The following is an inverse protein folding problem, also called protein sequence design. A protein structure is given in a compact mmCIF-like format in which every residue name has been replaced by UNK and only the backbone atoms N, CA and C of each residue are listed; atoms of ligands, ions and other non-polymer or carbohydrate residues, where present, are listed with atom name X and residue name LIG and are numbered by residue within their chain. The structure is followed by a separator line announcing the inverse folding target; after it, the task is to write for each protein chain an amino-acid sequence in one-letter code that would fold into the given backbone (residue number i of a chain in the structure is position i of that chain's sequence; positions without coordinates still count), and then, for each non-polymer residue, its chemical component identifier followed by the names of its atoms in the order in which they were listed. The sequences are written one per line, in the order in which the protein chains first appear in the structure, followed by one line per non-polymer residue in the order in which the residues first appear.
data_IF_737008125601
#
_entry.id   IF_737008125601
#
_cell.length_a   1.000
_cell.length_b   1.000
_cell.length_c   1.000
_cell.angle_alpha   90.00
_cell.angle_beta   90.00
_cell.angle_gamma   90.00
#
_symmetry.space_group_name_H-M   'P 1'
#
loop_
_entity.id
_entity.type
_entity.pdbx_description
1 polymer ?
#
# COMPACT_ATOMS: atom_id res chain seq x y z
N UNK A 1 3.85 2.17 7.57
CA UNK A 1 4.43 1.59 6.77
C UNK A 1 4.04 0.98 5.53
N UNK A 2 3.27 -0.24 5.77
CA UNK A 2 2.68 -0.76 4.60
C UNK A 2 1.55 -0.06 4.04
N UNK A 3 0.87 0.88 4.13
CA UNK A 3 0.05 1.78 3.53
C UNK A 3 0.48 2.30 3.01
N UNK A 4 1.88 3.18 3.71
CA UNK A 4 2.56 3.75 2.99
C UNK A 4 3.33 3.67 1.52
N UNK A 5 4.39 2.09 2.18
CA UNK A 5 4.44 1.59 0.73
C UNK A 5 3.63 1.08 -0.71
N UNK A 6 2.41 0.63 -0.22
CA UNK A 6 1.36 0.39 -1.11
C UNK A 6 0.93 1.31 -1.80
N UNK A 7 1.02 2.36 -1.72
CA UNK A 7 0.48 4.08 -1.97
C UNK A 7 1.38 4.87 -2.81
N UNK A 8 2.80 4.48 -1.98
CA UNK A 8 4.05 5.52 -2.87
C UNK A 8 4.79 4.58 -3.71
N UNK A 9 5.38 3.22 -3.49
CA UNK A 9 6.01 2.98 -4.70
C UNK A 9 5.64 2.57 -6.23
N UNK A 10 3.95 2.32 -6.30
CA UNK A 10 3.98 2.79 -7.69
C UNK A 10 4.10 4.11 -8.71
N UNK A 11 4.44 5.36 -7.69
CA UNK A 11 5.10 6.82 -8.20
C UNK A 11 6.10 6.50 -8.39
N UNK A 12 7.11 5.90 -7.68
CA UNK A 12 8.48 5.57 -7.84
C UNK A 12 8.38 4.68 -8.87
N UNK A 13 7.63 3.60 -9.50
CA UNK A 13 7.91 2.95 -10.43
C UNK A 13 7.69 4.18 -11.30
N UNK A 14 6.68 4.06 -11.27
CA UNK A 14 6.07 5.57 -12.93
C UNK A 14 7.27 6.44 -13.29
N UNK A 15 7.54 7.28 -12.16
CA UNK A 15 8.65 8.31 -11.71
C UNK A 15 10.34 7.31 -12.50
N UNK A 16 10.25 6.45 -12.80
CA UNK A 16 11.80 5.46 -13.50
C UNK A 16 11.10 5.01 -14.43
N UNK A 17 9.88 4.92 -15.27
CA UNK A 17 10.02 4.91 -16.20
C UNK A 17 9.55 5.94 -17.31
N UNK A 18 9.28 7.18 -16.76
CA UNK A 18 9.41 8.57 -16.78
C UNK A 18 10.79 9.20 -17.46
N UNK A 19 11.65 9.13 -16.26
CA UNK A 19 13.30 8.88 -16.66
C UNK A 19 13.93 8.17 -17.57
N UNK A 20 13.54 6.65 -17.64
CA UNK A 20 14.10 6.26 -18.89
C UNK A 20 13.92 6.66 -19.91
N UNK A 21 12.48 6.48 -20.14
CA UNK A 21 12.01 6.88 -21.57
C UNK A 21 12.92 8.52 -22.25
N UNK A 22 12.72 9.26 -21.01
CA UNK A 22 13.46 10.91 -21.22
C UNK A 22 14.97 10.83 -21.80
N UNK A 23 16.00 9.56 -21.10
CA UNK A 23 17.18 8.99 -21.23
C UNK A 23 17.26 8.77 -22.94
N UNK A 24 16.59 8.02 -22.69
CA UNK A 24 16.24 7.41 -24.56
C UNK A 24 16.17 8.24 -25.58
N UNK A 25 15.09 9.04 -25.33
CA UNK A 25 15.03 10.33 -26.26
C UNK A 25 16.18 11.46 -26.74
N UNK A 26 16.81 11.68 -25.21
CA UNK A 26 18.01 12.73 -25.34
C UNK A 26 19.38 12.08 -26.17
N UNK A 27 18.98 10.91 -25.99
CA UNK A 27 20.05 9.81 -26.95
C UNK A 27 20.09 9.97 -28.28
N UNK A 28 18.39 9.59 -28.62
CA UNK A 28 18.15 9.96 -30.13
C UNK A 28 18.34 11.45 -30.37
N UNK A 29 18.44 12.60 -29.45
CA UNK A 29 18.88 13.91 -29.70
C UNK A 29 19.94 14.47 -30.32
N UNK A 30 21.04 13.69 -29.60
CA UNK A 30 22.83 13.80 -29.44
C UNK A 30 23.25 12.84 -30.30
N UNK A 31 22.64 12.05 -30.97
CA UNK A 31 23.00 11.02 -32.14
C UNK A 31 22.28 11.77 -33.25
N UNK A 32 21.37 12.15 -33.61
CA UNK A 32 20.48 12.70 -34.46
C UNK A 32 19.88 11.80 -35.64
N UNK A 33 19.72 10.28 -34.86
CA UNK A 33 19.19 9.16 -35.35
C UNK A 33 18.02 8.69 -34.66
N UNK A 34 16.79 8.32 -35.26
CA UNK A 34 15.89 7.88 -34.65
C UNK A 34 15.83 6.38 -34.75
N UNK A 35 16.37 5.83 -34.15
CA UNK A 35 16.03 3.64 -34.87
C UNK A 35 15.52 3.03 -33.70
N UNK A 36 14.43 2.33 -34.31
CA UNK A 36 13.67 1.55 -32.99
C UNK A 36 14.90 0.78 -32.31
N UNK A 37 15.82 0.16 -32.77
CA UNK A 37 16.91 -0.70 -32.30
C UNK A 37 17.78 0.13 -31.33
N UNK A 38 17.81 1.57 -31.44
CA UNK A 38 18.48 1.96 -30.18
C UNK A 38 17.48 2.76 -28.77
N UNK A 39 16.62 2.27 -29.21
CA UNK A 39 15.71 2.83 -28.35
C UNK A 39 14.85 1.89 -27.52
N UNK A 40 14.84 0.98 -27.81
CA UNK A 40 14.23 -0.54 -27.79
C UNK A 40 14.54 -0.86 -26.09
N UNK A 41 15.89 -0.90 -25.75
CA UNK A 41 16.62 -1.38 -24.61
C UNK A 41 16.32 -0.11 -23.36
N UNK A 42 16.42 0.82 -23.78
CA UNK A 42 16.07 1.73 -22.52
C UNK A 42 14.76 1.92 -22.28
N UNK A 43 13.93 1.81 -23.17
CA UNK A 43 12.33 1.63 -23.10
C UNK A 43 12.07 0.42 -22.53
N UNK A 44 12.54 -0.86 -22.90
CA UNK A 44 12.52 -1.86 -21.73
C UNK A 44 13.03 -1.58 -20.73
N UNK A 45 14.12 -1.50 -20.12
CA UNK A 45 14.41 -0.78 -19.05
C UNK A 45 13.23 -0.32 -17.89
N UNK A 46 13.01 0.55 -18.74
CA UNK A 46 12.17 1.91 -18.18
C UNK A 46 11.04 1.04 -17.58
N UNK A 47 10.06 0.10 -18.66
CA UNK A 47 9.08 -0.81 -18.03
C UNK A 47 9.07 -1.80 -17.12
N UNK A 48 10.24 -1.97 -17.16
CA UNK A 48 10.80 -2.85 -15.44
C UNK A 48 10.61 -1.99 -14.46
N UNK A 49 11.15 -0.89 -14.22
CA UNK A 49 10.93 0.11 -12.93
C UNK A 49 9.36 0.12 -12.80
N UNK A 50 8.18 0.00 -13.60
CA UNK A 50 6.76 0.24 -13.16
C UNK A 50 6.54 -1.14 -12.65
N UNK A 51 6.96 -2.21 -13.52
CA UNK A 51 6.54 -3.45 -12.92
C UNK A 51 7.66 -3.83 -11.30
N UNK A 52 8.79 -3.39 -10.93
CA UNK A 52 9.27 -3.18 -9.30
C UNK A 52 8.22 -2.67 -8.77
N UNK A 53 7.89 -1.10 -9.29
CA UNK A 53 6.90 -0.31 -7.65
C UNK A 53 5.84 -1.22 -7.91
N UNK A 54 4.90 -1.70 -8.80
CA UNK A 54 3.61 -2.94 -8.00
C UNK A 54 4.24 -3.57 -7.69
N UNK A 55 5.41 -4.54 -7.67
CA UNK A 55 5.68 -5.96 -7.10
C UNK A 55 5.65 -5.65 -5.70
N UNK A 56 6.21 -4.36 -5.39
CA UNK A 56 6.51 -3.92 -3.93
C UNK A 56 5.03 -3.55 -3.59
N UNK A 57 3.97 -2.93 -4.21
CA UNK A 57 3.18 -2.23 -3.75
C UNK A 57 1.60 -3.02 -3.41
N UNK A 58 1.46 -4.49 -4.41
CA UNK A 58 0.88 -5.07 -4.53
C UNK A 58 0.49 -5.97 -2.79
N UNK A 59 1.83 -6.01 -2.62
CA UNK A 59 1.81 -7.42 -1.47
C UNK A 59 1.68 -6.39 -0.42
N UNK A 60 1.91 -5.03 0.08
CA UNK A 60 1.75 -4.48 0.69
C UNK A 60 0.25 -3.81 0.89
N UNK A 61 -0.22 -3.37 -0.13
CA UNK A 61 -1.74 -3.19 0.40
C UNK A 61 -2.19 -4.49 0.52
N UNK A 62 -2.40 -5.55 0.13
CA UNK A 62 -2.70 -7.19 0.89
C UNK A 62 -2.13 -7.15 1.95
N UNK A 63 -1.27 -7.09 2.43
CA UNK A 63 -1.31 -7.09 4.37
C UNK A 63 -1.69 -5.96 4.65
N UNK A 64 -1.85 -4.84 4.52
CA UNK A 64 -2.39 -3.76 5.45
C UNK A 64 -3.77 -4.15 5.42
N UNK A 65 -4.67 -4.50 4.37
CA UNK A 65 -5.98 -5.29 4.68
C UNK A 65 -6.23 -5.96 5.59
N UNK A 66 -5.10 -7.08 5.71
CA UNK A 66 -5.06 -7.54 6.62
C UNK A 66 -5.12 -7.70 7.76
N UNK A 67 -4.35 -7.05 7.99
CA UNK A 67 -3.91 -6.43 9.39
C UNK A 67 -4.56 -5.65 9.88
N UNK A 68 -5.51 -4.81 9.30
CA UNK A 68 -6.25 -3.58 9.96
C UNK A 68 -7.75 -4.17 9.63
N UNK A 69 -8.55 -5.18 8.84
CA UNK A 69 -9.51 -5.94 9.18
C UNK A 69 -9.38 -6.96 10.57
N UNK A 70 -8.11 -7.81 10.84
CA UNK A 70 -7.84 -7.98 12.05
C UNK A 70 -8.06 -7.25 13.43
N UNK A 71 -7.22 -6.13 13.14
CA UNK A 71 -7.26 -4.79 14.08
C UNK A 71 -9.08 -4.58 14.65
N UNK A 72 -9.95 -4.09 13.42
CA UNK A 72 -10.89 -4.01 13.83
C UNK A 72 -11.75 -4.91 14.49
N UNK A 73 -12.03 -6.50 13.92
CA UNK A 73 -12.24 -7.74 14.98
C UNK A 73 -11.94 -7.50 16.32
N UNK A 74 -10.16 -7.43 16.64
CA UNK A 74 -9.94 -7.28 17.80
C UNK A 74 -10.99 -6.07 19.08
N UNK A 75 -11.10 -4.80 18.21
CA UNK A 75 -11.74 -3.84 18.54
C UNK A 75 -13.31 -3.83 18.75
N UNK A 76 -13.84 -4.72 18.13
CA UNK A 76 -14.98 -5.35 18.18
C UNK A 76 -15.57 -5.93 19.72
N UNK A 77 -14.21 -7.31 19.03
CA UNK A 77 -14.31 -8.10 20.46
C UNK A 77 -14.37 -7.35 21.84
N UNK A 78 -13.43 -5.98 22.22
CA UNK A 78 -12.96 -5.16 23.33
C UNK A 78 -14.45 -4.50 23.63
N UNK A 79 -14.91 -3.82 22.61
CA UNK A 79 -15.86 -2.96 22.48
C UNK A 79 -17.44 -3.96 23.31
N UNK A 80 -17.43 -4.93 23.07
CA UNK A 80 -18.53 -5.92 23.15
C UNK A 80 -18.23 -6.33 24.58
N UNK A 81 -17.05 -6.53 24.54
CA UNK A 81 -16.46 -7.06 26.43
C UNK A 81 -16.88 -5.77 27.65
N UNK A 82 -16.35 -4.55 26.78
CA UNK A 82 -16.57 -3.89 27.66
C UNK A 82 -18.39 -3.18 28.06
N UNK A 83 -19.15 -3.47 27.21
CA UNK A 83 -20.78 -3.03 27.21
C UNK A 83 -21.00 -4.20 28.40
N UNK A 84 -20.57 -5.96 28.25
CA UNK A 84 -21.00 -6.90 28.93
C UNK A 84 -20.09 -6.73 30.51
N UNK A 85 -19.52 -6.05 30.41
CA UNK A 85 -18.69 -5.75 31.82
C UNK A 85 -19.23 -4.86 32.63
N UNK A 86 -19.57 -3.49 31.70
CA UNK A 86 -20.48 -2.41 32.19
C UNK A 86 -21.98 -2.62 32.80
N UNK A 87 -22.57 -3.88 31.94
CA UNK A 87 -23.97 -4.53 32.63
C UNK A 87 -23.91 -5.40 33.72
N UNK A 88 -22.84 -6.16 33.76
CA UNK A 88 -22.86 -6.63 34.99
C UNK A 88 -22.73 -5.84 36.01
N UNK A 89 -21.43 -5.37 36.04
CA UNK A 89 -21.55 -4.07 37.63
C UNK A 89 -22.92 -3.70 37.76
N UNK A 90 -23.71 -3.01 36.56
CA UNK A 90 -24.73 -2.28 36.60
C UNK A 90 -25.72 -3.11 37.75
N UNK A 91 -25.89 -4.73 37.18
CA UNK A 91 -26.84 -5.52 37.93
C UNK A 91 -26.15 -5.76 38.76
N UNK A 92 -25.07 -6.16 39.24
CA UNK A 92 -24.61 -6.28 40.87
C UNK A 92 -24.95 -5.17 41.90
N UNK A 93 -24.43 -3.72 41.26
CA UNK A 93 -25.01 -2.67 42.22
C UNK A 93 -26.35 -2.25 42.14
N UNK A 94 -27.32 -2.80 41.28
CA UNK A 94 -28.98 -2.84 41.54
C UNK A 94 -29.16 -3.70 42.44
N UNK A 95 -28.46 -5.03 42.84
CA UNK A 95 -28.63 -6.11 43.08
C UNK A 95 -28.59 -6.06 44.79
N UNK A 96 -27.24 -5.73 45.15
CA UNK A 96 -27.15 -4.75 46.23
C UNK A 96 -27.76 -3.68 47.03
N UNK A 97 -28.36 -3.08 46.03
CA UNK A 97 -29.33 -2.11 46.27
C UNK A 97 -30.88 -2.54 47.29
N UNK A 98 -30.97 -3.45 46.65
CA UNK A 98 -32.67 -3.49 46.97
C UNK A 98 -32.52 -5.02 48.02
N UNK A 99 -30.85 -5.07 48.69
CA UNK A 99 -30.53 -5.72 50.17
C UNK A 99 -30.48 -4.67 51.61
#
# INVERSE_FOLDING_TARGET
FLATTGNTTPFIGLFGTVWGIMNSFHGIGLTGSASLAMVAPGISEALIATAAGLAAAIPAVVAYNHFTNNARLMESEMDSFSVDFLNLIERELMARRET
#
